data_IF_502376140901
#
_entry.id   IF_502376140901
#
_cell.length_a   1.000
_cell.length_b   1.000
_cell.length_c   1.000
_cell.angle_alpha   90.00
_cell.angle_beta   90.00
_cell.angle_gamma   90.00
#
_symmetry.space_group_name_H-M   'P 1'
#
loop_
_entity.id
_entity.type
_entity.pdbx_description
1 polymer ?
#
# COMPACT_ATOMS: atom_id res chain seq x y z
N UNK A 1 11.10 -7.41 7.86
CA UNK A 1 10.34 -6.57 6.40
C UNK A 1 9.52 -4.88 6.83
N UNK A 2 9.74 -4.93 5.82
CA UNK A 2 8.64 -3.17 6.11
C UNK A 2 7.31 -3.71 6.43
N UNK A 3 6.67 -2.64 7.09
CA UNK A 3 5.27 -2.62 7.43
C UNK A 3 4.60 -1.75 6.81
N UNK A 4 3.51 -1.46 6.84
CA UNK A 4 2.66 -0.18 6.38
C UNK A 4 3.08 1.20 7.32
N UNK A 5 3.15 0.59 8.71
CA UNK A 5 3.45 2.06 9.33
C UNK A 5 4.75 2.44 9.08
N UNK A 6 5.82 1.89 8.70
CA UNK A 6 7.38 2.27 8.05
C UNK A 6 6.88 2.73 7.00
N UNK A 7 6.29 2.32 6.26
CA UNK A 7 6.01 3.13 4.86
C UNK A 7 5.42 4.25 5.01
N UNK A 8 3.95 4.47 5.45
CA UNK A 8 3.60 5.98 6.01
C UNK A 8 4.63 7.10 6.56
N UNK A 9 5.16 6.15 7.54
CA UNK A 9 6.48 7.14 7.90
C UNK A 9 7.40 7.60 7.25
N UNK A 10 7.76 6.49 6.10
CA UNK A 10 8.65 7.15 5.08
C UNK A 10 8.29 8.13 3.84
N UNK A 11 7.08 7.50 3.86
CA UNK A 11 6.26 9.13 2.42
C UNK A 11 6.15 10.26 3.46
N UNK A 12 5.70 10.14 4.50
CA UNK A 12 5.54 11.69 5.60
C UNK A 12 7.33 12.73 5.63
N UNK A 13 8.66 11.07 5.96
CA UNK A 13 9.57 11.93 5.77
C UNK A 13 9.85 12.70 4.49
N UNK A 14 9.50 11.53 3.13
CA UNK A 14 10.03 12.50 1.94
C UNK A 14 9.06 13.73 1.78
N UNK A 15 7.75 13.75 2.47
CA UNK A 15 7.02 15.16 2.20
C UNK A 15 7.22 16.23 2.95
N UNK A 16 8.52 16.05 3.81
CA UNK A 16 8.58 17.02 4.58
C UNK A 16 9.50 17.90 4.00
N UNK A 17 10.42 17.21 3.41
CA UNK A 17 11.27 18.11 2.26
C UNK A 17 10.66 18.84 1.15
N UNK A 18 9.30 18.55 0.91
CA UNK A 18 8.82 18.97 0.10
C UNK A 18 7.78 20.36 -0.37
N UNK A 19 7.15 20.27 1.58
CA UNK A 19 6.33 21.01 1.88
C UNK A 19 6.99 22.17 2.91
N UNK A 20 6.94 23.57 2.34
CA UNK A 20 7.14 24.81 3.02
C UNK A 20 6.28 24.93 4.56
N UNK A 21 5.05 24.12 5.08
CA UNK A 21 4.36 24.41 6.09
C UNK A 21 4.63 23.20 6.36
N UNK A 22 5.80 23.29 8.00
CA UNK A 22 5.94 22.11 9.07
C UNK A 22 4.24 21.89 9.67
N UNK A 23 4.09 20.49 9.74
CA UNK A 23 3.06 20.25 10.63
C UNK A 23 3.31 20.80 12.32
N UNK A 24 2.18 21.25 13.01
CA UNK A 24 2.28 22.16 14.22
C UNK A 24 1.96 20.45 15.11
N UNK A 25 3.40 20.94 16.01
CA UNK A 25 3.31 19.52 16.69
C UNK A 25 3.49 19.83 18.36
N UNK A 26 2.81 19.00 19.12
CA UNK A 26 2.84 19.46 20.61
C UNK A 26 2.68 17.79 20.97
N UNK A 27 3.15 17.36 22.35
CA UNK A 27 2.90 16.30 22.75
C UNK A 27 1.62 16.05 24.02
N UNK A 28 1.81 14.71 24.26
CA UNK A 28 0.44 14.31 25.39
C UNK A 28 0.84 14.47 26.64
N UNK A 29 0.13 15.98 27.17
CA UNK A 29 0.61 15.79 28.94
C UNK A 29 -0.41 14.98 29.77
N UNK A 30 -1.07 14.65 29.46
CA UNK A 30 -1.96 13.67 30.65
C UNK A 30 -1.18 12.94 31.50
N UNK A 31 -0.92 12.66 32.59
CA UNK A 31 -0.46 11.47 33.20
C UNK A 31 -0.63 10.18 33.09
N UNK A 32 -0.05 9.41 32.45
CA UNK A 32 -0.16 7.57 32.45
C UNK A 32 -0.66 7.41 31.08
N UNK A 33 -0.60 8.57 30.67
CA UNK A 33 -1.30 8.57 28.66
C UNK A 33 -3.02 8.91 28.98
N UNK A 34 -3.55 8.45 27.65
CA UNK A 34 -5.22 8.43 27.06
C UNK A 34 -5.39 6.83 27.21
N UNK A 35 -6.83 6.64 27.42
CA UNK A 35 -7.22 5.53 27.07
C UNK A 35 -7.76 5.94 25.78
N UNK A 36 -7.91 4.57 24.63
CA UNK A 36 -8.77 4.24 23.42
C UNK A 36 -10.49 5.14 23.95
N UNK A 37 -10.78 5.19 25.08
CA UNK A 37 -12.76 6.00 24.85
C UNK A 37 -11.97 7.17 25.80
N UNK A 38 -11.00 7.77 26.08
CA UNK A 38 -10.94 9.48 26.72
C UNK A 38 -11.24 10.58 25.83
N UNK A 39 -11.77 11.30 25.76
CA UNK A 39 -12.20 12.56 25.13
C UNK A 39 -11.72 14.06 25.58
N UNK A 40 -11.08 14.25 26.59
CA UNK A 40 -10.53 14.99 27.01
C UNK A 40 -8.83 14.91 26.98
N UNK A 41 -7.79 15.10 26.42
CA UNK A 41 -6.51 15.31 26.40
C UNK A 41 -5.87 16.93 26.83
N UNK A 42 -4.95 16.12 27.91
CA UNK A 42 -4.26 17.18 27.86
C UNK A 42 -2.78 17.06 27.59
N UNK A 43 -2.18 18.46 26.88
CA UNK A 43 -1.07 19.09 26.10
C UNK A 43 0.04 19.61 26.22
N UNK A 44 0.74 19.07 25.89
CA UNK A 44 2.42 20.44 26.57
C UNK A 44 2.49 21.53 26.18
N UNK A 45 1.70 22.17 25.05
CA UNK A 45 1.72 23.39 24.49
C UNK A 45 0.13 23.67 23.77
N UNK A 46 -0.26 24.68 24.35
CA UNK A 46 -1.58 25.65 23.79
C UNK A 46 -1.43 26.28 22.27
N UNK A 47 0.38 26.23 21.84
CA UNK A 47 0.78 27.20 20.52
C UNK A 47 -0.10 27.01 19.48
N UNK A 48 -1.28 27.58 18.41
CA UNK A 48 -1.46 26.72 17.70
C UNK A 48 -2.96 25.73 17.42
N UNK A 49 -3.34 25.91 18.63
CA UNK A 49 -4.32 25.12 18.80
C UNK A 49 -5.27 25.55 17.64
N UNK A 50 -6.45 24.45 17.02
CA UNK A 50 -7.37 24.95 16.25
C UNK A 50 -8.23 23.50 16.52
N UNK A 51 -9.50 24.03 15.81
CA UNK A 51 -10.80 22.72 16.00
C UNK A 51 -10.29 21.95 14.34
N UNK A 52 -10.76 20.78 14.60
CA UNK A 52 -10.58 19.81 13.74
C UNK A 52 -9.52 18.48 13.75
N UNK A 53 -8.87 17.96 12.89
CA UNK A 53 -8.52 17.01 12.68
C UNK A 53 -6.81 16.68 13.76
N UNK A 54 -6.93 16.07 14.17
CA UNK A 54 -5.27 16.03 14.96
C UNK A 54 -4.97 14.28 15.16
N UNK A 55 -3.54 13.98 15.02
CA UNK A 55 -3.14 12.98 14.49
C UNK A 55 -2.40 12.58 16.15
N UNK A 56 -2.14 11.67 16.60
CA UNK A 56 -1.87 11.04 17.46
C UNK A 56 -1.54 9.54 17.21
N UNK A 57 0.32 9.67 16.61
CA UNK A 57 0.74 8.30 16.01
C UNK A 57 -0.42 8.04 14.64
N UNK A 58 -1.00 6.41 15.05
CA UNK A 58 -1.65 6.23 13.48
C UNK A 58 -3.22 6.37 14.02
N UNK A 59 -3.61 7.14 14.59
CA UNK A 59 -4.97 7.45 15.14
C UNK A 59 -5.10 9.17 14.56
N UNK A 60 -6.52 9.24 14.14
CA UNK A 60 -6.94 10.53 13.80
C UNK A 60 -7.97 10.94 14.76
N UNK A 61 -8.03 12.08 15.35
CA UNK A 61 -8.96 12.59 15.98
C UNK A 61 -9.61 13.67 15.62
N UNK A 62 -10.90 13.93 15.63
CA UNK A 62 -12.14 15.23 16.04
C UNK A 62 -12.00 15.93 16.88
N UNK A 63 -11.04 16.82 16.84
CA UNK A 63 -11.06 17.52 17.98
C UNK A 63 -12.03 18.99 17.65
N UNK A 64 -13.14 18.90 18.96
CA UNK A 64 -14.60 19.87 18.96
C UNK A 64 -14.39 21.04 19.36
N UNK A 65 -13.29 21.32 20.72
CA UNK A 65 -13.00 22.34 21.26
C UNK A 65 -12.21 22.09 22.00
N UNK A 66 -11.23 23.50 22.50
CA UNK A 66 -10.11 23.30 23.33
C UNK A 66 -9.67 24.19 24.11
N UNK A 67 -9.53 24.10 25.27
CA UNK A 67 -9.10 25.33 26.28
C UNK A 67 -7.52 25.55 26.53
N UNK A 68 -7.54 26.55 26.20
CA UNK A 68 -6.07 27.25 26.78
C UNK A 68 -5.56 27.61 27.78
N UNK A 69 -6.31 27.55 28.70
CA UNK A 69 -6.17 27.81 30.11
C UNK A 69 -5.23 26.88 30.29
N UNK A 70 -6.37 25.40 30.82
CA UNK A 70 -5.85 24.43 30.71
C UNK A 70 -5.52 22.93 30.44
N UNK A 71 -4.81 23.44 29.04
CA UNK A 71 -4.13 23.09 28.02
C UNK A 71 -4.79 22.05 27.47
N UNK A 72 -6.29 22.10 27.16
CA UNK A 72 -6.52 20.70 27.25
C UNK A 72 -7.52 20.62 25.31
N UNK A 73 -7.76 19.25 24.70
CA UNK A 73 -8.50 19.42 23.53
C UNK A 73 -9.43 18.42 24.11
N UNK A 74 -11.01 18.87 23.25
CA UNK A 74 -12.19 18.01 23.81
C UNK A 74 -12.38 17.34 22.32
N UNK A 75 -12.16 15.89 22.49
CA UNK A 75 -12.75 15.03 21.32
C UNK A 75 -13.88 15.16 21.30
N UNK A 76 -14.71 15.03 19.72
CA UNK A 76 -16.17 15.09 19.71
C UNK A 76 -16.85 13.64 20.22
N UNK A 77 -17.85 13.73 21.15
CA UNK A 77 -18.36 12.49 21.33
C UNK A 77 -18.83 11.89 20.24
N UNK A 78 -18.84 10.25 20.17
CA UNK A 78 -19.32 9.96 19.42
C UNK A 78 -18.40 9.05 18.26
N UNK A 79 -17.91 9.71 17.84
CA UNK A 79 -16.99 9.83 16.32
C UNK A 79 -15.62 10.47 16.13
N UNK A 80 -15.35 11.32 17.51
CA UNK A 80 -13.89 11.62 17.40
C UNK A 80 -13.14 11.31 17.36
N UNK A 81 -12.98 9.81 18.35
CA UNK A 81 -11.72 9.10 18.84
C UNK A 81 -12.36 8.03 17.12
N UNK A 82 -10.72 7.51 16.31
CA UNK A 82 -10.90 7.03 15.37
C UNK A 82 -11.37 7.45 14.53
N UNK A 83 -11.00 8.85 14.04
CA UNK A 83 -11.99 10.06 12.90
C UNK A 83 -11.59 9.13 11.91
N UNK A 84 -11.97 9.27 10.62
CA UNK A 84 -11.65 8.67 9.52
C UNK A 84 -11.20 7.21 8.99
N UNK A 85 -11.99 6.50 10.14
CA UNK A 85 -11.87 5.01 9.80
C UNK A 85 -10.41 4.57 10.38
N UNK A 86 -9.97 5.28 11.13
CA UNK A 86 -8.73 5.50 11.98
C UNK A 86 -9.19 4.43 13.41
N UNK A 87 -8.11 3.53 14.08
CA UNK A 87 -8.75 2.62 15.22
C UNK A 87 -8.38 3.47 16.19
N UNK A 88 -9.58 3.33 16.96
CA UNK A 88 -9.12 3.99 18.65
C UNK A 88 -8.01 2.84 19.06
N UNK A 89 -6.87 3.84 20.04
CA UNK A 89 -6.01 3.12 20.48
C UNK A 89 -5.26 4.06 22.01
N UNK A 90 -4.85 3.25 22.54
CA UNK A 90 -4.30 4.14 24.13
C UNK A 90 -2.81 4.44 23.36
N UNK A 91 -2.77 5.65 23.96
CA UNK A 91 -1.60 6.50 23.80
C UNK A 91 -0.95 6.81 25.03
N UNK A 92 0.39 6.59 25.04
CA UNK A 92 1.46 6.95 26.33
C UNK A 92 1.70 8.45 26.63
N UNK A 93 1.95 8.79 27.80
CA UNK A 93 2.68 10.26 28.34
C UNK A 93 3.75 10.61 27.11
N UNK A 94 3.78 11.71 26.90
CA UNK A 94 4.70 12.25 26.01
C UNK A 94 5.04 12.16 24.16
N UNK A 95 3.48 11.69 23.80
CA UNK A 95 3.28 10.87 22.64
C UNK A 95 3.21 11.92 21.87
N UNK A 96 3.91 11.60 20.14
CA UNK A 96 3.79 13.10 20.06
C UNK A 96 2.04 13.44 18.82
N UNK A 97 1.82 14.93 19.27
CA UNK A 97 0.62 14.77 18.54
C UNK A 97 0.81 15.90 17.38
N UNK A 98 0.27 15.50 16.55
CA UNK A 98 0.22 16.60 15.02
C UNK A 98 -1.19 17.11 14.85
N UNK A 99 -1.18 18.30 15.04
CA UNK A 99 -2.06 19.30 15.03
C UNK A 99 -2.37 19.62 13.74
N UNK A 100 -3.59 19.74 12.96
CA UNK A 100 -3.91 19.95 11.79
C UNK A 100 -2.88 18.82 10.50
N UNK A 101 -2.72 17.94 10.27
CA UNK A 101 -1.51 17.23 9.51
C UNK A 101 -2.11 17.85 8.04
N UNK A 102 -0.70 17.87 7.80
CA UNK A 102 -0.95 18.47 5.78
C UNK A 102 -1.81 17.20 5.33
N UNK A 103 -0.70 16.14 5.56
CA UNK A 103 -1.38 14.81 4.75
C UNK A 103 -1.59 13.82 6.11
N UNK A 104 -2.89 13.20 6.27
CA UNK A 104 -3.36 12.63 7.50
C UNK A 104 -3.02 11.14 7.25
N UNK A 105 -2.50 10.17 8.28
CA UNK A 105 -2.13 8.71 7.83
C UNK A 105 -3.06 8.44 7.17
N UNK A 106 -4.42 8.21 7.20
CA UNK A 106 -5.30 7.49 6.42
C UNK A 106 -4.96 8.08 5.11
N UNK A 107 -4.49 9.56 4.60
CA UNK A 107 -4.87 10.07 2.73
C UNK A 107 -3.26 8.95 2.63
N UNK A 108 -2.57 9.03 3.54
CA UNK A 108 -0.95 8.54 2.66
C UNK A 108 -1.81 7.01 2.66
N UNK A 109 -2.12 6.23 3.71
CA UNK A 109 -2.76 4.89 3.27
C UNK A 109 -3.25 4.78 1.99
N UNK A 110 -4.10 5.41 1.90
CA UNK A 110 -4.90 5.67 1.08
C UNK A 110 -4.05 5.18 -0.82
N UNK A 111 -3.26 6.29 -0.56
CA UNK A 111 -1.84 6.94 -2.05
C UNK A 111 -1.30 6.00 -2.11
N UNK A 112 -0.73 5.07 -1.07
CA UNK A 112 0.05 3.71 -1.17
C UNK A 112 -1.01 3.13 -1.63
N UNK A 113 -2.38 2.30 -1.55
CA UNK A 113 -2.65 1.31 -2.01
C UNK A 113 -3.75 1.35 -3.41
N UNK A 114 -3.73 3.10 -3.53
CA UNK A 114 -3.91 3.74 -5.02
C UNK A 114 -2.52 2.74 -5.84
N UNK A 115 -1.46 3.19 -5.39
CA UNK A 115 0.00 3.06 -5.92
C UNK A 115 -0.28 2.00 -6.37
N UNK A 116 -0.02 0.81 -5.38
CA UNK A 116 0.08 -0.75 -5.00
C UNK A 116 -1.41 -1.18 -6.42
N UNK A 117 -2.21 -0.60 -6.84
CA UNK A 117 -3.35 -1.22 -6.91
C UNK A 117 -2.77 -0.79 -9.17
N UNK A 118 -2.31 0.36 -9.58
CA UNK A 118 -2.00 1.08 -10.53
C UNK A 118 -0.49 0.59 -10.89
N UNK A 119 0.15 -0.49 -10.17
CA UNK A 119 1.52 -1.34 -10.80
C UNK A 119 1.67 -2.51 -11.82
N UNK A 120 0.16 -3.08 -11.70
CA UNK A 120 -0.43 -4.01 -12.46
C UNK A 120 -0.43 -3.64 -13.97
N UNK A 121 -0.31 -4.14 -15.20
CA UNK A 121 0.49 -5.51 -14.95
C UNK A 121 2.04 -4.88 -14.86
N UNK A 122 2.45 -4.03 -14.48
CA UNK A 122 4.12 -3.90 -15.04
C UNK A 122 4.57 -4.38 -13.95
N UNK A 123 4.16 -4.25 -12.43
CA UNK A 123 4.83 -5.33 -11.36
C UNK A 123 3.44 -5.97 -11.12
N UNK A 124 3.77 -7.47 -10.52
CA UNK A 124 2.86 -8.21 -10.08
C UNK A 124 3.02 -8.78 -8.97
N UNK A 125 1.93 -9.45 -8.42
CA UNK A 125 2.53 -10.37 -6.89
C UNK A 125 2.40 -11.65 -7.53
N UNK A 126 3.67 -12.47 -7.11
CA UNK A 126 3.69 -13.97 -7.47
C UNK A 126 2.87 -14.98 -6.19
N UNK A 127 2.46 -15.34 -6.62
CA UNK A 127 1.91 -16.48 -5.63
C UNK A 127 2.27 -18.14 -6.18
N UNK A 128 1.75 -18.85 -5.43
CA UNK A 128 1.70 -20.43 -5.87
C UNK A 128 0.96 -21.62 -5.39
N UNK A 129 0.68 -22.60 -6.12
CA UNK A 129 -0.18 -23.82 -5.71
C UNK A 129 0.21 -24.59 -5.78
N UNK A 130 -0.23 -26.12 -5.27
CA UNK A 130 0.17 -27.56 -5.51
C UNK A 130 -0.81 -27.96 -5.67
N UNK A 131 -0.73 -28.98 -6.49
CA UNK A 131 -1.78 -30.17 -6.66
C UNK A 131 -1.10 -31.69 -6.52
N UNK A 132 -1.86 -32.61 -6.98
CA UNK A 132 -1.03 -34.02 -6.73
C UNK A 132 -1.75 -34.56 -8.54
N UNK A 133 -0.53 -34.85 -9.13
CA UNK A 133 -0.66 -34.82 -10.57
C UNK A 133 -1.52 -36.54 -10.72
N UNK A 134 -2.74 -36.20 -11.57
CA UNK A 134 -3.20 -37.43 -11.98
C UNK A 134 -3.54 -37.65 -13.23
N UNK A 135 -3.03 -38.95 -14.05
CA UNK A 135 -2.66 -38.92 -15.23
C UNK A 135 -4.38 -39.48 -16.41
N UNK A 136 -5.27 -39.14 -15.15
CA UNK A 136 -6.70 -39.49 -16.05
C UNK A 136 -6.86 -37.81 -15.93
N UNK A 137 -6.67 -36.60 -15.53
CA UNK A 137 -6.81 -35.30 -15.31
C UNK A 137 -5.89 -34.61 -16.47
N UNK A 138 -6.49 -34.05 -17.14
CA UNK A 138 -5.42 -32.84 -17.85
C UNK A 138 -5.64 -31.60 -17.54
N UNK A 139 -7.35 -31.14 -16.56
CA UNK A 139 -7.26 -30.10 -16.09
C UNK A 139 -7.56 -29.78 -14.67
N UNK A 140 -6.33 -28.67 -14.45
CA UNK A 140 -6.14 -28.68 -12.60
C UNK A 140 -6.97 -27.58 -12.11
N UNK A 141 -7.88 -27.17 -11.30
CA UNK A 141 -8.21 -25.97 -10.49
C UNK A 141 -6.95 -25.10 -10.57
N UNK A 142 -7.40 -23.65 -10.97
CA UNK A 142 -6.24 -22.56 -10.16
C UNK A 142 -7.33 -21.12 -9.37
N UNK A 143 -6.28 -21.05 -8.24
CA UNK A 143 -7.17 -19.79 -7.38
C UNK A 143 -7.89 -18.79 -8.75
N UNK A 144 -8.76 -18.50 -8.33
CA UNK A 144 -9.80 -17.01 -9.09
C UNK A 144 -8.57 -15.86 -9.17
N UNK A 145 -7.86 -15.45 -7.88
CA UNK A 145 -6.92 -14.47 -8.31
C UNK A 145 -5.82 -14.84 -8.84
N UNK A 146 -5.64 -15.60 -9.73
CA UNK A 146 -4.73 -16.31 -10.46
C UNK A 146 -5.04 -15.02 -11.88
N UNK A 147 -4.10 -14.77 -12.71
CA UNK A 147 -3.91 -13.67 -13.82
C UNK A 147 -3.31 -14.31 -14.48
N UNK A 148 -2.09 -14.75 -14.40
CA UNK A 148 -1.51 -15.61 -15.76
C UNK A 148 -0.39 -16.23 -14.75
N UNK A 149 -0.12 -17.80 -15.84
CA UNK A 149 0.97 -18.87 -15.20
C UNK A 149 1.48 -18.18 -15.30
N UNK A 150 3.00 -18.73 -14.55
CA UNK A 150 4.14 -17.91 -14.84
C UNK A 150 5.43 -19.42 -15.19
N UNK A 151 5.12 -19.88 -14.48
CA UNK A 151 6.32 -21.33 -14.37
C UNK A 151 5.57 -22.54 -13.68
N UNK A 152 5.41 -23.78 -14.33
CA UNK A 152 5.21 -25.00 -13.64
C UNK A 152 6.17 -26.05 -13.40
N UNK A 153 6.35 -26.98 -12.72
CA UNK A 153 7.27 -27.84 -11.93
C UNK A 153 6.81 -28.82 -11.56
N UNK A 154 7.31 -30.15 -11.42
CA UNK A 154 6.57 -31.41 -10.68
C UNK A 154 7.95 -31.71 -10.23
N UNK A 155 8.13 -32.23 -9.57
CA UNK A 155 8.57 -32.89 -8.19
C UNK A 155 8.95 -34.72 -8.74
N UNK A 156 10.77 -34.54 -9.08
CA UNK A 156 10.80 -35.95 -9.61
C UNK A 156 10.59 -37.24 -8.60
N UNK A 157 10.70 -38.43 -8.80
CA UNK A 157 10.41 -39.42 -7.79
C UNK A 157 12.40 -40.15 -7.05
N UNK A 158 12.42 -40.29 -5.91
CA UNK A 158 14.01 -40.13 -5.68
C UNK A 158 14.27 -38.97 -4.51
N UNK A 159 15.26 -39.57 -3.74
CA UNK A 159 15.84 -38.83 -2.18
C UNK A 159 15.97 -37.41 -2.88
N UNK A 160 16.68 -37.12 -4.18
CA UNK A 160 17.11 -35.69 -4.34
C UNK A 160 15.97 -34.59 -4.65
N UNK A 161 14.19 -35.22 -4.92
CA UNK A 161 13.15 -34.02 -4.61
C UNK A 161 13.28 -33.05 -5.68
N UNK A 162 13.73 -32.91 -6.72
CA UNK A 162 14.40 -32.20 -8.06
C UNK A 162 13.25 -31.62 -8.42
N UNK A 163 12.93 -30.48 -8.83
CA UNK A 163 11.85 -29.71 -9.10
C UNK A 163 12.56 -29.48 -10.92
N UNK A 164 11.37 -30.37 -11.82
CA UNK A 164 11.60 -30.44 -13.57
C UNK A 164 10.82 -29.43 -13.40
N UNK A 165 10.70 -28.69 -15.20
CA UNK A 165 9.87 -27.82 -15.27
C UNK A 165 9.17 -28.49 -16.21
N UNK A 166 7.58 -28.27 -16.15
CA UNK A 166 6.71 -28.42 -17.33
C UNK A 166 6.42 -28.03 -18.37
N UNK A 167 7.08 -27.83 -19.52
CA UNK A 167 6.65 -26.81 -20.69
C UNK A 167 5.51 -26.81 -21.83
N UNK A 168 4.66 -27.81 -21.55
CA UNK A 168 3.61 -28.07 -22.48
C UNK A 168 2.23 -27.91 -21.30
N UNK A 169 1.51 -26.74 -21.06
CA UNK A 169 0.49 -26.54 -20.69
C UNK A 169 -0.02 -25.14 -20.95
N UNK A 170 -1.40 -24.86 -20.72
CA UNK A 170 -2.37 -23.88 -21.46
C UNK A 170 -3.07 -23.57 -19.99
N UNK A 171 -3.38 -22.73 -19.68
CA UNK A 171 -4.20 -21.61 -18.72
C UNK A 171 -5.48 -21.67 -20.14
N UNK A 172 -6.75 -21.98 -18.81
CA UNK A 172 -8.24 -21.96 -19.67
C UNK A 172 -8.78 -21.03 -18.60
N UNK A 173 -9.19 -19.67 -19.03
CA UNK A 173 -9.92 -18.89 -17.93
C UNK A 173 -11.18 -18.92 -17.79
N UNK A 174 -12.12 -19.65 -18.36
CA UNK A 174 -13.10 -19.58 -18.93
C UNK A 174 -13.64 -21.36 -18.54
N UNK A 175 -12.95 -22.04 -17.30
CA UNK A 175 -13.56 -23.09 -17.23
C UNK A 175 -14.90 -23.24 -16.11
N UNK A 176 -15.65 -24.67 -16.66
CA UNK A 176 -16.76 -24.39 -15.94
C UNK A 176 -16.95 -24.75 -14.54
N UNK A 177 -16.93 -23.55 -13.66
CA UNK A 177 -17.16 -23.68 -12.24
C UNK A 177 -17.92 -24.72 -11.29
N UNK A 178 -18.72 -25.57 -12.63
CA UNK A 178 -19.62 -26.55 -11.10
C UNK A 178 -18.44 -28.28 -11.78
N UNK A 179 -17.36 -27.93 -12.11
CA UNK A 179 -17.06 -29.05 -12.62
C UNK A 179 -15.65 -28.50 -11.79
N UNK A 180 -14.98 -27.19 -11.25
CA UNK A 180 -13.62 -27.17 -10.78
C UNK A 180 -13.31 -26.13 -9.90
N UNK A 181 -14.85 -25.40 -9.31
CA UNK A 181 -15.11 -24.76 -8.15
C UNK A 181 -14.35 -23.24 -8.28
N UNK A 182 -13.93 -22.95 -9.90
CA UNK A 182 -13.39 -21.90 -9.94
C UNK A 182 -13.58 -21.85 -11.53
N UNK A 183 -12.83 -20.46 -11.60
CA UNK A 183 -13.28 -20.18 -13.38
C UNK A 183 -12.15 -20.36 -14.35
N UNK A 184 -10.71 -20.63 -13.42
CA UNK A 184 -9.32 -20.62 -13.88
C UNK A 184 -8.78 -22.43 -13.92
N UNK A 185 -8.43 -22.96 -14.69
CA UNK A 185 -7.67 -23.99 -14.83
C UNK A 185 -6.76 -24.02 -15.27
N UNK A 186 -5.47 -24.91 -15.40
CA UNK A 186 -4.09 -25.12 -16.28
C UNK A 186 -4.48 -26.42 -16.88
N UNK A 187 -4.40 -26.87 -17.93
CA UNK A 187 -4.53 -28.06 -18.82
C UNK A 187 -2.77 -28.23 -18.69
N UNK A 188 -2.54 -29.66 -18.71
CA UNK A 188 -0.70 -30.08 -18.72
C UNK A 188 -1.12 -31.07 -19.74
N UNK A 189 -0.51 -30.95 -20.16
CA UNK A 189 0.01 -32.10 -21.60
C UNK A 189 0.95 -33.12 -21.52
N UNK A 190 2.03 -32.41 -20.45
CA UNK A 190 3.41 -33.46 -20.26
C UNK A 190 2.94 -34.47 -19.78
N UNK A 191 3.79 -35.27 -19.96
CA UNK A 191 3.53 -36.75 -19.22
C UNK A 191 4.45 -36.87 -18.01
N UNK A 192 3.89 -36.62 -17.01
CA UNK A 192 3.91 -36.34 -15.55
C UNK A 192 4.00 -37.91 -15.05
N UNK A 193 4.80 -38.51 -13.88
CA UNK A 193 4.74 -39.47 -13.14
C UNK A 193 3.38 -39.00 -12.35
N UNK A 194 2.10 -40.20 -11.94
CA UNK A 194 1.20 -39.94 -11.63
C UNK A 194 1.54 -39.52 -9.65
N UNK A 195 0.66 -39.41 -9.36
CA UNK A 195 1.07 -38.95 -7.73
C UNK A 195 1.81 -37.94 -7.37
N UNK A 196 2.62 -37.34 -8.37
CA UNK A 196 3.83 -36.18 -8.00
C UNK A 196 3.19 -35.03 -7.56
N UNK A 197 3.57 -34.38 -6.69
CA UNK A 197 3.27 -32.60 -6.51
C UNK A 197 3.79 -31.87 -7.84
N UNK A 198 3.28 -31.46 -8.58
CA UNK A 198 2.89 -30.10 -9.14
C UNK A 198 2.70 -28.97 -8.76
N UNK A 199 3.74 -27.94 -8.68
CA UNK A 199 3.65 -26.72 -8.66
C UNK A 199 3.44 -25.39 -9.23
N UNK A 200 2.31 -24.64 -9.21
CA UNK A 200 2.70 -23.63 -10.33
C UNK A 200 2.62 -22.29 -9.64
N UNK A 201 3.67 -21.51 -10.29
CA UNK A 201 4.06 -20.12 -9.68
C UNK A 201 2.84 -19.30 -10.80
N UNK A 202 2.38 -18.40 -10.04
CA UNK A 202 1.21 -17.66 -11.25
C UNK A 202 1.05 -16.04 -10.75
N UNK A 203 0.98 -14.93 -11.40
CA UNK A 203 0.58 -13.84 -11.49
C UNK A 203 -0.40 -13.32 -10.60
N UNK A 204 -0.86 -12.45 -9.58
CA UNK A 204 -1.52 -11.91 -9.20
C UNK A 204 -1.41 -10.19 -9.52
N UNK A 205 -2.88 -10.01 -8.93
CA UNK A 205 -3.00 -8.65 -8.71
C UNK A 205 -1.97 -8.39 -7.69
N UNK A 206 -1.72 -7.00 -7.09
CA UNK A 206 -0.90 -7.27 -5.71
C UNK A 206 -2.20 -6.71 -4.36
N UNK A 207 -2.21 -7.13 -3.39
CA UNK A 207 -2.95 -6.66 -2.67
C UNK A 207 -3.03 -5.93 -1.65
N UNK A 208 -3.91 -4.71 -1.39
CA UNK A 208 -4.14 -3.64 -0.82
C UNK A 208 -3.14 -4.03 1.17
N UNK A 209 -2.63 -3.17 1.51
CA UNK A 209 -2.53 -3.09 2.70
C UNK A 209 -3.42 -2.24 3.55
N UNK A 210 -4.25 -3.08 4.58
CA UNK A 210 -4.95 -2.64 5.56
C UNK A 210 -4.90 -2.18 7.02
N UNK A 211 -3.59 -3.25 8.01
CA UNK A 211 -3.63 -3.17 9.22
C UNK A 211 -1.78 -2.57 8.88
N UNK A 212 -1.67 -1.84 9.91
CA UNK A 212 -0.01 -0.61 10.32
C UNK A 212 0.87 -1.65 10.09
N UNK A 213 -0.01 -3.15 10.79
CA UNK A 213 1.77 -4.03 11.00
C UNK A 213 1.59 -5.17 9.78
N UNK A 214 0.53 -4.91 8.81
CA UNK A 214 0.76 -5.98 7.16
C UNK A 214 2.27 -5.80 6.80
N UNK A 215 2.85 -6.66 6.31
CA UNK A 215 4.35 -6.76 5.87
C UNK A 215 4.04 -6.44 4.12
N UNK A 216 4.65 -5.36 4.05
CA UNK A 216 4.86 -5.07 2.62
C UNK A 216 4.92 -6.35 1.99
N UNK A 217 5.79 -6.51 1.53
CA UNK A 217 6.06 -8.37 0.68
C UNK A 217 5.36 -9.52 1.03
N UNK A 218 4.43 -9.28 2.15
CA UNK A 218 3.71 -10.79 2.47
C UNK A 218 2.08 -10.63 2.40
N UNK A 219 1.94 -9.45 2.29
CA UNK A 219 1.27 -9.19 2.27
C UNK A 219 0.23 -8.61 0.48
N UNK A 220 1.42 -7.85 0.07
CA UNK A 220 1.34 -7.39 -2.03
C UNK A 220 1.61 -8.62 -2.77
N UNK A 221 2.47 -9.26 -2.26
CA UNK A 221 3.44 -10.42 -2.81
C UNK A 221 4.15 -9.74 -4.12
N UNK A 222 4.55 -8.67 -3.65
CA UNK A 222 5.34 -7.77 -4.46
C UNK A 222 6.79 -7.95 -3.87
N UNK A 223 8.23 -7.98 -4.63
CA UNK A 223 9.15 -8.14 -4.40
C UNK A 223 9.55 -6.93 -3.36
N UNK A 224 10.21 -7.06 -2.02
CA UNK A 224 10.81 -6.21 -0.95
C UNK A 224 11.60 -4.64 -1.87
N UNK A 225 12.37 -5.28 -3.28
CA UNK A 225 13.09 -4.35 -3.69
C UNK A 225 12.15 -3.48 -4.72
N UNK A 226 10.69 -3.29 -4.65
CA UNK A 226 9.70 -2.54 -4.77
C UNK A 226 9.29 -1.48 -4.27
N UNK A 227 9.57 -1.83 -3.23
CA UNK A 227 8.93 -0.74 -1.81
C UNK A 227 9.66 0.92 -2.03
N UNK A 228 10.02 1.00 -2.53
CA UNK A 228 10.78 2.74 -3.16
C UNK A 228 9.79 3.24 -4.13
N UNK A 229 9.57 2.05 -4.90
CA UNK A 229 8.63 2.63 -6.21
C UNK A 229 7.01 2.94 -5.52
N UNK A 230 6.33 2.75 -4.48
CA UNK A 230 5.24 2.76 -3.73
C UNK A 230 5.46 3.76 -3.11
N UNK A 231 6.26 3.93 -2.11
CA UNK A 231 6.55 5.01 -1.32
C UNK A 231 6.45 6.33 -3.05
N UNK A 232 7.34 6.60 -3.60
CA UNK A 232 7.37 7.70 -4.42
C UNK A 232 5.79 7.62 -5.27
N UNK A 233 5.23 6.23 -5.54
CA UNK A 233 4.76 6.60 -6.44
C UNK A 233 3.22 7.45 -5.29
N UNK A 234 3.30 6.94 -3.72
CA UNK A 234 2.43 8.08 -2.98
C UNK A 234 2.64 9.53 -3.21
N UNK A 235 4.16 9.43 -3.14
CA UNK A 235 4.61 10.74 -2.80
C UNK A 235 4.22 11.65 -3.82
N UNK A 236 3.69 11.32 -4.91
CA UNK A 236 4.18 12.17 -6.14
C UNK A 236 2.25 12.76 -6.18
N UNK A 237 1.45 11.27 -5.95
CA UNK A 237 -0.25 11.42 -5.84
C UNK A 237 -0.57 12.55 -4.59
N UNK A 238 0.06 12.81 -3.91
CA UNK A 238 -0.40 13.16 -2.23
C UNK A 238 -0.02 15.06 -2.81
N UNK A 239 1.52 15.28 -3.16
CA UNK A 239 1.96 16.58 -3.95
C UNK A 239 1.13 17.08 -4.99
N UNK A 240 0.70 16.35 -6.09
CA UNK A 240 -0.54 16.79 -6.45
C UNK A 240 -1.60 17.53 -6.22
N UNK A 241 -1.82 17.04 -4.62
CA UNK A 241 -3.16 17.35 -3.97
C UNK A 241 -2.56 19.17 -3.55
N UNK A 242 -1.31 19.10 -3.59
CA UNK A 242 -1.07 20.28 -2.61
C UNK A 242 -1.61 21.46 -3.46
N UNK A 243 -1.52 21.79 -4.63
CA UNK A 243 -1.46 22.62 -5.40
C UNK A 243 -3.36 22.85 -5.75
N UNK A 244 -3.76 21.77 -5.74
CA UNK A 244 -5.57 21.77 -6.60
C UNK A 244 -5.96 22.97 -5.37
N UNK A 245 -5.72 22.74 -3.94
CA UNK A 245 -5.92 23.65 -2.76
C UNK A 245 -5.85 25.16 -2.89
N UNK A 246 -4.96 25.48 -3.87
CA UNK A 246 -4.38 26.63 -4.40
C UNK A 246 -5.45 27.36 -5.89
N UNK A 247 -6.03 26.60 -6.37
CA UNK A 247 -7.15 26.62 -7.65
C UNK A 247 -8.03 27.16 -7.42
N UNK A 248 -8.74 27.02 -5.72
CA UNK A 248 -9.99 27.08 -4.92
C UNK A 248 -9.67 28.69 -4.30
N UNK A 249 -8.76 29.40 -4.47
CA UNK A 249 -8.31 30.93 -3.90
C UNK A 249 -9.26 31.93 -5.12
N UNK A 250 -9.54 32.64 -4.78
CA UNK A 250 -10.09 34.22 -5.59
C UNK A 250 -9.17 34.44 -5.90
N UNK A 251 -8.64 34.79 -7.41
CA UNK A 251 -7.83 35.49 -7.98
C UNK A 251 -7.35 36.84 -7.16
N UNK A 252 -7.93 37.46 -6.02
CA UNK A 252 -7.15 38.37 -5.43
C UNK A 252 -6.31 37.83 -4.11
N UNK A 253 -6.71 36.96 -3.91
CA UNK A 253 -5.84 36.10 -3.19
C UNK A 253 -4.30 35.41 -3.61
N UNK A 254 -5.22 34.88 -4.99
CA UNK A 254 -3.44 34.34 -5.57
C UNK A 254 -2.87 35.26 -5.77
N UNK A 255 -3.11 36.43 -6.14
CA UNK A 255 -2.07 37.49 -6.38
C UNK A 255 -1.34 37.90 -5.17
N UNK A 256 -1.93 38.16 -3.76
CA UNK A 256 -0.97 37.83 -2.61
C UNK A 256 -0.45 36.83 -2.56
N UNK A 257 -0.98 35.93 -2.51
CA UNK A 257 0.30 34.51 -2.80
C UNK A 257 1.41 34.40 -2.92
N UNK A 258 0.89 34.78 -4.92
CA UNK A 258 2.14 34.75 -5.85
C UNK A 258 3.37 36.04 -5.56
N UNK A 259 4.13 36.51 -4.69
CA UNK A 259 5.08 37.22 -3.98
C UNK A 259 5.94 36.30 -3.84
N UNK A 260 5.59 35.29 -3.02
CA UNK A 260 6.52 34.64 -2.39
C UNK A 260 7.43 33.19 -2.87
N UNK A 261 6.13 32.64 -3.77
CA UNK A 261 6.08 31.17 -4.44
C UNK A 261 5.75 31.06 -5.57
N UNK A 262 6.82 30.59 -6.73
CA UNK A 262 6.02 30.33 -7.91
C UNK A 262 4.83 29.46 -7.73
N UNK A 263 3.30 29.50 -8.32
CA UNK A 263 2.49 28.63 -8.55
C UNK A 263 2.26 27.30 -8.95
N UNK A 264 3.47 26.96 -9.46
CA UNK A 264 4.24 25.73 -10.65
C UNK A 264 5.08 25.09 -8.95
N UNK A 265 5.39 25.24 -8.49
CA UNK A 265 6.45 24.58 -7.50
C UNK A 265 6.26 23.08 -7.02
N UNK A 266 4.48 23.04 -6.52
CA UNK A 266 4.25 22.09 -6.24
C UNK A 266 3.88 20.45 -7.59
N UNK A 267 3.62 21.25 -8.61
CA UNK A 267 3.28 20.58 -9.77
C UNK A 267 4.31 19.77 -10.46
N UNK A 268 6.15 20.88 -10.09
CA UNK A 268 7.19 21.03 -10.73
C UNK A 268 7.73 20.06 -9.43
N UNK A 269 7.67 19.71 -8.52
CA UNK A 269 8.35 18.86 -7.07
C UNK A 269 7.20 17.21 -7.80
N UNK A 270 5.90 17.53 -7.75
CA UNK A 270 5.27 16.31 -8.05
C UNK A 270 5.90 15.92 -9.44
N UNK A 271 6.56 16.56 -10.83
CA UNK A 271 6.27 16.25 -11.91
C UNK A 271 8.02 15.61 -11.93
N UNK A 272 8.85 15.93 -11.09
CA UNK A 272 10.16 15.41 -11.01
C UNK A 272 9.61 14.00 -9.57
N UNK A 273 9.26 14.02 -8.91
CA UNK A 273 8.82 12.59 -8.39
C UNK A 273 8.28 11.45 -8.91
N UNK A 274 7.46 11.44 -10.07
CA UNK A 274 7.06 11.00 -11.57
C UNK A 274 7.60 10.96 -12.03
N UNK A 275 8.52 10.98 -12.24
CA UNK A 275 10.18 11.01 -13.43
C UNK A 275 10.92 10.09 -12.67
N UNK A 276 11.10 9.33 -11.15
CA UNK A 276 11.71 8.94 -10.13
C UNK A 276 11.38 7.99 -10.19
N UNK A 277 9.89 7.91 -9.86
CA UNK A 277 8.60 6.50 -9.52
C UNK A 277 8.93 5.99 -10.81
N UNK A 278 8.58 6.54 -12.12
CA UNK A 278 8.97 5.95 -13.53
C UNK A 278 9.91 5.25 -13.85
N UNK A 279 11.12 5.67 -13.68
CA UNK A 279 12.51 5.21 -14.17
C UNK A 279 12.02 3.84 -12.78
N UNK A 280 12.16 4.32 -11.53
CA UNK A 280 12.39 2.73 -10.42
C UNK A 280 11.37 1.79 -11.00
N UNK A 281 10.01 2.17 -10.98
CA UNK A 281 9.42 1.17 -11.68
C UNK A 281 9.67 0.55 -12.95
N UNK A 282 10.34 1.10 -13.89
CA UNK A 282 10.82 0.12 -15.18
C UNK A 282 12.04 -0.32 -14.94
N UNK A 283 13.13 -0.30 -13.75
CA UNK A 283 14.14 -0.94 -13.51
C UNK A 283 13.57 -2.11 -12.68
N UNK A 284 12.21 -2.17 -11.54
CA UNK A 284 12.14 -3.48 -11.28
C UNK A 284 11.38 -4.29 -11.76
N UNK A 285 10.74 -3.69 -12.69
CA UNK A 285 9.91 -4.38 -13.60
C UNK A 285 10.61 -5.43 -14.54
N UNK A 286 12.02 -4.58 -15.39
CA UNK A 286 12.87 -5.69 -16.18
C UNK A 286 13.75 -6.85 -14.72
N UNK A 287 13.79 -6.55 -13.72
CA UNK A 287 14.35 -7.61 -12.63
C UNK A 287 13.24 -8.26 -12.54
N UNK A 288 11.78 -7.92 -12.50
CA UNK A 288 10.50 -9.40 -12.48
C UNK A 288 10.70 -10.02 -13.67
N UNK A 289 10.60 -9.43 -14.77
CA UNK A 289 10.71 -10.23 -16.32
C UNK A 289 12.11 -10.92 -16.03
N UNK A 290 12.91 -10.36 -15.61
CA UNK A 290 14.36 -11.82 -16.28
C UNK A 290 14.33 -12.78 -14.70
N UNK A 291 13.40 -12.65 -13.75
CA UNK A 291 13.22 -13.77 -12.94
C UNK A 291 12.34 -14.37 -13.50
N UNK A 292 11.03 -13.82 -14.09
CA UNK A 292 10.06 -14.92 -14.38
C UNK A 292 9.58 -14.18 -16.05
N UNK A 293 10.18 -15.08 -17.30
CA UNK A 293 10.51 -14.11 -18.66
C UNK A 293 9.42 -14.93 -19.23
N UNK A 294 8.82 -14.34 -20.15
CA UNK A 294 7.32 -14.23 -20.41
C UNK A 294 7.68 -15.62 -21.74
N UNK A 295 7.19 -16.44 -20.82
CA UNK A 295 7.41 -17.86 -22.30
C UNK A 295 6.39 -17.89 -23.28
N UNK A 296 6.41 -17.86 -24.89
CA UNK A 296 5.39 -18.19 -25.45
C UNK A 296 5.06 -19.58 -25.78
N UNK A 297 4.26 -19.80 -25.42
CA UNK A 297 4.43 -21.45 -25.35
C UNK A 297 3.43 -21.83 -26.78
N UNK A 298 4.05 -22.11 -28.05
CA UNK A 298 3.44 -23.03 -29.18
C UNK A 298 2.77 -23.87 -28.94
N UNK A 299 1.21 -24.15 -29.08
CA UNK A 299 0.76 -25.07 -29.03
C UNK A 299 0.54 -25.56 -30.66
N UNK A 300 1.04 -26.57 -31.25
CA UNK A 300 0.91 -26.81 -32.14
C UNK A 300 -0.72 -28.41 -32.06
#
# INVERSE_FOLDING_TARGET
MPNLGQLVSEVQSNLQGYTLRQDRITWLATPGGISATDLTIQIGSADNLAKGIVQIGNELLWVNSFDRQNLTLNVAPGFGRGYMGTTPSPHAQNAQIILTPTFPVTMIQQALNDTINSLYPKLFGVANTTFQYNAAQIAYPLPDDTRDVLFISWQTPGPSKEWLPTNRWRIDRMANVAAFNTTKTVNIYDKIVPGRTVQVYYSIIPNNLTNLNDDFAGVTGLPESSRDVVTLGAAYRLLSYIDTGRINLSSAEADLADTKLPSTAGASASKYIFALYQQRLQEESVKLQDRFPIRVHYTK
#
